data_IF_805550907940
#
_entry.id   IF_805550907940
#
_cell.length_a   1.000
_cell.length_b   1.000
_cell.length_c   1.000
_cell.angle_alpha   90.00
_cell.angle_beta   90.00
_cell.angle_gamma   90.00
#
_symmetry.space_group_name_H-M   'P 1'
#
loop_
_entity.id
_entity.type
_entity.pdbx_description
1 polymer ?
#
# COMPACT_ATOMS: atom_id res chain seq x y z
N UNK A 1 -23.55 29.71 -34.72
CA UNK A 1 -25.02 30.18 -34.30
C UNK A 1 -24.49 31.30 -33.37
N UNK A 2 -24.18 32.62 -32.84
CA UNK A 2 -23.62 33.21 -31.92
C UNK A 2 -24.68 34.17 -31.30
N UNK A 3 -25.72 33.57 -30.03
CA UNK A 3 -26.33 34.51 -29.35
C UNK A 3 -25.33 36.00 -28.63
N UNK A 4 -25.45 36.67 -29.30
CA UNK A 4 -25.14 38.36 -28.72
C UNK A 4 -25.87 38.92 -27.84
N UNK A 5 -25.73 38.78 -26.72
CA UNK A 5 -26.48 39.47 -25.56
C UNK A 5 -26.22 41.23 -25.71
N UNK A 6 -27.43 42.15 -26.11
CA UNK A 6 -27.15 43.38 -25.91
C UNK A 6 -27.00 43.86 -24.70
N UNK A 7 -25.94 45.00 -24.11
CA UNK A 7 -25.66 45.81 -23.05
C UNK A 7 -26.83 46.92 -22.34
N UNK A 8 -28.35 46.89 -23.15
CA UNK A 8 -29.52 48.23 -22.94
C UNK A 8 -30.44 47.24 -22.20
N UNK A 9 -31.26 46.01 -21.64
CA UNK A 9 -31.73 45.83 -20.88
C UNK A 9 -31.63 45.93 -19.43
N UNK A 10 -30.52 46.70 -18.75
CA UNK A 10 -30.29 46.82 -16.98
C UNK A 10 -30.99 48.26 -16.36
N UNK A 11 -32.54 47.81 -16.60
CA UNK A 11 -32.93 48.90 -15.36
C UNK A 11 -32.34 49.21 -14.27
N UNK A 12 -32.22 50.83 -13.88
CA UNK A 12 -31.75 50.84 -12.90
C UNK A 12 -32.84 50.79 -11.53
N UNK A 13 -32.56 50.19 -10.58
CA UNK A 13 -32.81 49.65 -9.25
C UNK A 13 -33.87 51.13 -8.79
N UNK A 14 -34.72 51.43 -8.52
CA UNK A 14 -35.68 52.79 -7.76
C UNK A 14 -35.48 52.53 -6.22
N UNK A 15 -34.65 53.63 -5.82
CA UNK A 15 -34.49 53.94 -4.31
C UNK A 15 -36.17 53.81 -3.08
N UNK A 16 -35.88 52.49 -2.52
CA UNK A 16 -37.03 52.53 -2.01
C UNK A 16 -37.23 53.32 -0.25
N UNK A 17 -38.39 54.38 -0.55
CA UNK A 17 -38.61 55.12 0.37
C UNK A 17 -38.95 54.79 1.85
N UNK A 18 -37.98 55.50 2.53
CA UNK A 18 -38.07 55.88 4.05
C UNK A 18 -40.08 55.55 4.36
N UNK A 19 -40.29 54.75 5.14
CA UNK A 19 -41.50 54.29 5.86
C UNK A 19 -41.02 55.51 7.06
N UNK A 20 -41.89 56.49 7.14
CA UNK A 20 -42.09 57.27 8.30
C UNK A 20 -43.17 57.16 9.48
N UNK A 21 -42.60 56.71 10.38
CA UNK A 21 -43.41 56.57 11.99
C UNK A 21 -44.34 57.40 12.41
N UNK A 22 -45.85 57.59 11.61
CA UNK A 22 -47.06 58.25 12.31
C UNK A 22 -47.31 58.21 13.56
N UNK A 23 -46.94 58.43 14.64
CA UNK A 23 -47.84 58.57 16.07
C UNK A 23 -49.18 58.34 15.61
N UNK A 24 -49.68 58.09 16.34
CA UNK A 24 -51.67 58.23 16.49
C UNK A 24 -51.62 59.04 17.57
N UNK A 25 -51.60 60.45 17.82
CA UNK A 25 -52.21 61.33 18.69
C UNK A 25 -53.50 61.79 17.82
N UNK A 26 -54.59 60.91 19.01
CA UNK A 26 -55.67 61.56 18.77
C UNK A 26 -56.72 60.51 20.34
N UNK A 27 -57.45 61.10 21.04
CA UNK A 27 -58.23 62.43 21.33
C UNK A 27 -58.81 63.16 22.66
N UNK A 28 -58.61 63.85 22.51
CA UNK A 28 -59.55 64.61 24.07
C UNK A 28 -60.67 65.36 23.50
N UNK A 29 -61.69 64.86 23.69
CA UNK A 29 -63.50 65.29 24.38
C UNK A 29 -64.06 65.11 22.75
N UNK A 30 -65.07 64.13 22.67
CA UNK A 30 -66.40 64.69 23.20
C UNK A 30 -67.40 63.57 23.28
N UNK A 31 -68.48 63.28 24.38
CA UNK A 31 -69.33 62.40 24.39
C UNK A 31 -70.43 62.82 23.52
N UNK A 32 -71.17 61.29 23.28
CA UNK A 32 -72.41 61.71 23.65
C UNK A 32 -73.19 60.69 24.67
N UNK A 33 -74.06 61.12 25.48
CA UNK A 33 -74.61 60.32 26.47
C UNK A 33 -75.45 58.98 26.36
N UNK A 34 -75.63 58.36 26.77
CA UNK A 34 -76.42 57.05 26.75
C UNK A 34 -76.77 56.54 28.26
N UNK A 35 -77.85 56.21 29.00
CA UNK A 35 -78.55 56.08 30.18
C UNK A 35 -78.18 55.07 31.15
N UNK A 36 -78.11 55.35 32.56
CA UNK A 36 -77.92 54.67 33.46
C UNK A 36 -79.18 53.66 34.07
N UNK A 37 -78.66 52.17 33.96
CA UNK A 37 -79.46 51.19 34.89
C UNK A 37 -78.86 51.13 36.41
N UNK A 38 -80.43 50.91 36.71
CA UNK A 38 -80.27 50.96 39.00
C UNK A 38 -79.42 50.00 39.54
N UNK A 39 -79.34 50.47 40.60
CA UNK A 39 -78.19 49.90 41.01
C UNK A 39 -78.35 48.48 41.89
N UNK A 40 -77.56 47.50 41.42
CA UNK A 40 -77.77 45.97 42.40
C UNK A 40 -76.99 46.24 43.45
N UNK A 41 -77.37 45.95 44.46
CA UNK A 41 -76.71 45.61 45.71
C UNK A 41 -75.46 44.73 45.90
N UNK A 42 -74.77 45.22 46.92
CA UNK A 42 -73.44 44.57 47.71
C UNK A 42 -73.89 43.02 47.40
N UNK A 43 -72.40 42.14 47.02
CA UNK A 43 -72.17 41.42 47.53
C UNK A 43 -70.79 40.76 47.38
N UNK A 44 -70.13 39.98 48.68
CA UNK A 44 -68.96 39.99 49.12
C UNK A 44 -68.17 39.57 47.82
N UNK A 45 -66.05 40.68 47.70
CA UNK A 45 -65.44 39.76 47.07
C UNK A 45 -64.62 39.66 48.26
N UNK A 46 -64.17 38.74 48.18
CA UNK A 46 -62.49 38.28 49.15
C UNK A 46 -61.88 38.99 48.94
N UNK A 47 -61.58 39.92 49.89
CA UNK A 47 -60.29 41.05 50.20
C UNK A 47 -59.47 39.77 49.49
N UNK A 48 -58.20 40.37 48.68
CA UNK A 48 -56.82 39.67 48.13
C UNK A 48 -56.14 40.68 48.78
N UNK A 49 -55.31 40.45 49.87
CA UNK A 49 -54.44 40.67 50.98
C UNK A 49 -53.37 41.30 49.75
N UNK A 50 -53.18 42.53 49.40
CA UNK A 50 -52.15 42.71 48.53
C UNK A 50 -51.31 42.94 49.55
N UNK A 51 -50.34 41.90 50.19
CA UNK A 51 -49.53 42.22 50.95
C UNK A 51 -48.33 42.79 50.57
N UNK A 52 -47.90 44.11 51.01
CA UNK A 52 -47.56 44.88 50.09
C UNK A 52 -45.76 44.91 50.61
N UNK A 53 -45.40 44.22 49.62
CA UNK A 53 -43.96 43.53 49.09
C UNK A 53 -42.94 44.55 49.54
N UNK A 54 -42.84 45.88 50.07
CA UNK A 54 -42.01 46.95 49.47
C UNK A 54 -41.04 47.03 51.04
N UNK A 55 -40.32 45.97 52.00
CA UNK A 55 -39.12 45.57 52.34
C UNK A 55 -38.15 44.65 51.60
N UNK A 56 -38.31 44.19 51.12
CA UNK A 56 -37.66 42.68 50.44
C UNK A 56 -37.05 42.75 49.20
N UNK A 57 -38.01 44.00 48.36
CA UNK A 57 -37.07 43.86 47.21
C UNK A 57 -35.41 44.21 46.93
N UNK A 58 -35.09 44.89 47.68
CA UNK A 58 -33.95 45.51 47.61
C UNK A 58 -32.66 44.38 47.62
N UNK A 59 -32.75 43.55 48.84
CA UNK A 59 -32.05 42.21 48.74
C UNK A 59 -32.39 40.95 47.41
N UNK A 60 -33.79 40.76 47.13
CA UNK A 60 -33.59 39.93 46.26
C UNK A 60 -33.36 40.56 45.28
N UNK A 61 -33.15 41.88 44.69
CA UNK A 61 -32.91 42.54 43.70
C UNK A 61 -30.86 42.27 43.71
N UNK A 62 -30.66 42.53 44.64
CA UNK A 62 -29.09 42.49 44.91
C UNK A 62 -29.14 41.12 44.63
N UNK A 63 -29.32 39.96 45.08
CA UNK A 63 -29.26 38.44 45.33
C UNK A 63 -29.85 38.21 43.54
N UNK A 64 -30.43 39.03 43.19
CA UNK A 64 -30.30 38.32 41.36
C UNK A 64 -29.36 39.20 40.60
N UNK A 65 -28.64 40.86 41.21
CA UNK A 65 -27.68 40.86 40.75
C UNK A 65 -26.50 40.00 40.84
N UNK A 66 -26.18 39.66 42.27
CA UNK A 66 -24.89 38.78 42.27
C UNK A 66 -25.26 37.32 41.50
N UNK A 67 -26.31 36.58 41.47
CA UNK A 67 -26.53 35.56 40.82
C UNK A 67 -26.42 35.70 39.18
N UNK A 68 -26.85 36.91 38.53
CA UNK A 68 -26.54 36.90 37.28
C UNK A 68 -25.06 37.22 36.51
N UNK A 69 -23.96 38.30 37.81
CA UNK A 69 -22.73 38.23 37.49
C UNK A 69 -21.92 36.89 38.44
N UNK A 70 -22.42 35.96 39.16
CA UNK A 70 -21.62 34.80 38.96
C UNK A 70 -21.71 34.22 37.67
N UNK A 71 -23.20 34.06 37.49
CA UNK A 71 -23.65 32.98 35.90
C UNK A 71 -22.91 33.70 34.83
N UNK A 72 -22.60 34.93 34.53
CA UNK A 72 -21.54 35.37 33.69
C UNK A 72 -20.31 35.52 34.05
N UNK A 73 -19.84 35.18 34.90
CA UNK A 73 -18.69 35.22 35.34
C UNK A 73 -18.03 34.11 35.03
N UNK A 74 -19.08 32.78 35.51
CA UNK A 74 -18.75 31.28 35.22
C UNK A 74 -19.11 31.08 33.93
N UNK A 75 -19.95 31.41 32.86
CA UNK A 75 -20.11 31.43 31.39
C UNK A 75 -18.80 31.84 30.70
N UNK A 76 -18.43 33.58 31.24
CA UNK A 76 -16.88 33.95 30.91
C UNK A 76 -15.99 32.47 30.97
N UNK A 77 -15.64 32.40 32.32
CA UNK A 77 -14.39 31.66 32.68
C UNK A 77 -14.72 29.99 32.16
N UNK A 78 -15.98 29.66 31.70
CA UNK A 78 -16.20 28.35 30.93
C UNK A 78 -15.62 28.85 29.31
N UNK A 79 -16.23 29.62 29.15
CA UNK A 79 -16.09 30.34 27.60
C UNK A 79 -14.70 30.04 27.35
N UNK A 80 -13.54 30.91 28.87
CA UNK A 80 -12.30 30.91 28.48
C UNK A 80 -11.42 29.69 28.61
N UNK A 81 -11.96 28.74 29.42
CA UNK A 81 -11.69 27.18 29.17
C UNK A 81 -11.45 26.68 27.88
N UNK A 82 -12.81 26.95 27.02
CA UNK A 82 -12.99 25.84 26.04
C UNK A 82 -13.05 26.46 24.85
N UNK A 83 -12.65 27.45 24.83
CA UNK A 83 -12.03 28.64 24.01
C UNK A 83 -11.08 27.70 22.83
N UNK A 84 -11.53 26.90 21.40
CA UNK A 84 -10.35 26.82 20.54
C UNK A 84 -10.59 27.80 19.60
N UNK A 85 -8.24 27.61 19.16
CA UNK A 85 -8.45 28.18 18.21
C UNK A 85 -8.01 27.62 16.90
N UNK A 86 -8.75 27.73 15.65
CA UNK A 86 -8.62 27.04 14.19
C UNK A 86 -8.03 28.23 13.19
N UNK A 87 -6.84 27.42 12.77
CA UNK A 87 -5.87 27.82 12.17
C UNK A 87 -5.84 27.65 11.00
N UNK A 88 -6.50 28.12 9.71
CA UNK A 88 -6.51 27.73 8.68
C UNK A 88 -5.05 28.33 7.60
N UNK A 89 -4.19 26.65 7.24
CA UNK A 89 -3.38 27.29 6.21
C UNK A 89 -3.69 27.07 4.48
N UNK A 90 -3.12 28.03 4.34
CA UNK A 90 -3.05 27.55 2.34
C UNK A 90 -1.65 27.58 2.29
N UNK A 91 -1.34 25.98 2.00
CA UNK A 91 0.47 25.88 1.84
C UNK A 91 0.18 26.28 0.20
N UNK A 92 2.11 26.46 0.13
CA UNK A 92 2.35 26.68 -1.35
C UNK A 92 1.47 25.41 -2.10
N UNK A 93 1.42 25.50 -3.60
CA UNK A 93 1.38 24.50 -4.47
C UNK A 93 1.72 24.82 -5.67
N UNK A 94 1.77 23.75 -6.61
CA UNK A 94 1.89 23.65 -7.92
C UNK A 94 1.76 22.61 -8.39
N UNK A 95 1.04 22.68 -9.86
CA UNK A 95 0.86 22.10 -11.16
C UNK A 95 1.58 21.68 -12.03
N UNK A 96 3.36 20.95 -11.86
CA UNK A 96 3.77 20.79 -13.13
C UNK A 96 3.26 20.05 -13.71
N UNK A 97 3.64 20.08 -15.48
CA UNK A 97 3.54 18.94 -16.58
C UNK A 97 4.52 17.83 -16.29
N UNK A 98 4.08 16.88 -16.24
CA UNK A 98 5.27 15.48 -15.59
C UNK A 98 5.81 14.84 -17.24
N UNK A 99 6.09 15.21 -17.75
CA UNK A 99 6.63 13.74 -18.97
C UNK A 99 7.53 13.32 -19.18
N UNK A 100 8.15 12.35 -18.64
CA UNK A 100 9.48 12.41 -18.47
C UNK A 100 10.08 11.35 -18.06
N UNK A 101 11.12 10.12 -18.32
CA UNK A 101 11.76 9.67 -18.22
C UNK A 101 13.00 9.53 -16.90
N UNK A 102 12.70 8.28 -15.92
CA UNK A 102 13.57 8.30 -14.52
C UNK A 102 13.66 7.30 -14.59
N UNK A 103 15.02 7.32 -13.51
CA UNK A 103 15.78 6.66 -13.09
C UNK A 103 15.41 5.88 -11.27
N UNK A 104 15.15 4.84 -11.08
CA UNK A 104 15.42 4.82 -9.49
C UNK A 104 16.39 3.69 -9.40
N UNK A 105 16.27 3.71 -7.72
CA UNK A 105 17.63 2.58 -7.32
C UNK A 105 17.28 1.95 -6.39
N UNK A 106 17.36 0.56 -5.97
CA UNK A 106 16.94 0.03 -4.29
C UNK A 106 18.09 0.58 -3.26
N UNK A 107 19.02 1.58 -3.26
CA UNK A 107 19.76 2.05 -2.44
C UNK A 107 19.46 3.60 -2.45
N UNK A 108 19.21 4.29 -1.58
CA UNK A 108 19.62 5.07 -1.33
C UNK A 108 20.53 6.35 -1.83
N UNK A 109 20.53 6.77 -2.51
CA UNK A 109 21.72 7.68 -3.31
C UNK A 109 21.77 9.32 -3.53
N UNK A 110 22.40 10.24 -3.11
CA UNK A 110 22.41 11.61 -2.86
C UNK A 110 21.78 11.99 -4.36
N UNK A 111 20.73 12.43 -4.23
CA UNK A 111 20.04 13.46 -5.34
C UNK A 111 18.98 12.06 -6.56
N UNK A 112 18.87 11.38 -6.14
CA UNK A 112 18.62 10.02 -6.71
C UNK A 112 17.22 9.80 -5.81
N UNK A 113 16.20 8.78 -6.77
CA UNK A 113 14.85 8.23 -6.16
C UNK A 113 15.24 6.90 -6.12
N UNK A 114 15.53 6.45 -4.47
CA UNK A 114 15.19 5.07 -4.34
C UNK A 114 13.49 4.44 -4.21
N UNK A 115 13.66 3.06 -4.63
CA UNK A 115 12.24 2.49 -4.75
C UNK A 115 12.65 0.89 -3.04
N UNK A 116 11.44 0.74 -2.65
CA UNK A 116 11.76 -0.50 -2.02
C UNK A 116 10.61 -1.68 -2.96
N UNK A 117 10.82 -2.81 -2.69
CA UNK A 117 10.31 -3.78 -3.64
C UNK A 117 8.70 -4.61 -2.35
N UNK A 118 7.49 -4.43 -3.05
CA UNK A 118 6.95 -5.49 -1.93
C UNK A 118 6.48 -6.20 -2.88
N UNK A 119 6.63 -7.66 -2.63
CA UNK A 119 6.32 -8.85 -3.42
C UNK A 119 5.46 -9.72 -2.47
N UNK A 120 3.92 -10.33 -3.53
CA UNK A 120 2.81 -10.78 -2.51
C UNK A 120 2.70 -12.42 -3.34
N UNK A 121 2.64 -12.95 -2.95
CA UNK A 121 2.25 -14.25 -3.30
C UNK A 121 0.86 -15.13 -3.18
N UNK A 122 0.14 -15.74 -4.11
CA UNK A 122 -1.00 -16.51 -4.43
C UNK A 122 -0.71 -17.62 -4.83
N UNK A 123 -1.90 -18.57 -4.27
CA UNK A 123 -1.63 -19.91 -5.20
C UNK A 123 -3.33 -20.42 -5.50
N UNK A 124 -3.82 -20.66 -6.59
CA UNK A 124 -4.54 -21.31 -6.79
C UNK A 124 -4.86 -22.18 -7.51
N UNK A 125 -6.18 -23.28 -7.28
CA UNK A 125 -6.16 -24.24 -8.60
C UNK A 125 -7.65 -24.57 -8.92
N UNK A 126 -7.46 -25.53 -10.23
CA UNK A 126 -8.89 -25.32 -10.69
C UNK A 126 -9.11 -26.99 -11.38
N UNK A 127 -9.77 -27.13 -10.95
CA UNK A 127 -10.28 -28.76 -11.81
C UNK A 127 -11.00 -28.74 -13.00
N UNK A 128 -10.28 -29.95 -13.84
CA UNK A 128 -10.41 -29.72 -15.55
C UNK A 128 -10.32 -31.36 -15.51
N UNK A 129 -11.55 -31.65 -16.53
CA UNK A 129 -11.85 -33.04 -17.02
C UNK A 129 -10.66 -33.18 -17.51
N UNK A 130 -10.51 -34.53 -17.71
CA UNK A 130 -9.55 -35.28 -18.58
C UNK A 130 -10.25 -35.35 -19.75
N UNK A 131 -9.30 -34.61 -21.07
CA UNK A 131 -9.76 -35.38 -22.17
C UNK A 131 -8.89 -36.73 -23.22
N UNK A 132 -8.92 -37.72 -22.21
CA UNK A 132 -8.22 -38.92 -22.53
C UNK A 132 -7.43 -39.52 -21.50
N UNK A 133 -6.63 -40.51 -21.50
CA UNK A 133 -5.36 -40.78 -21.08
C UNK A 133 -4.54 -41.97 -22.07
N UNK A 134 -3.15 -41.54 -22.06
CA UNK A 134 -2.11 -41.64 -22.23
C UNK A 134 -0.87 -42.46 -21.70
N UNK A 135 -0.82 -43.42 -22.47
CA UNK A 135 -0.29 -44.40 -21.70
C UNK A 135 1.56 -43.60 -21.75
N UNK A 136 1.83 -43.22 -20.48
CA UNK A 136 3.27 -42.25 -20.37
C UNK A 136 4.33 -43.39 -19.70
N UNK A 137 5.64 -43.43 -20.35
CA UNK A 137 6.28 -44.38 -20.18
C UNK A 137 8.12 -43.38 -19.42
N UNK A 138 8.04 -43.35 -18.74
CA UNK A 138 9.30 -42.49 -18.33
C UNK A 138 10.26 -43.24 -17.17
N UNK A 139 12.08 -43.27 -17.59
CA UNK A 139 12.74 -43.79 -16.72
C UNK A 139 12.95 -42.31 -15.26
N UNK A 140 13.23 -43.03 -13.76
CA UNK A 140 14.09 -42.19 -13.13
C UNK A 140 15.10 -41.67 -13.58
N UNK A 141 15.49 -40.44 -13.04
CA UNK A 141 16.35 -39.53 -13.66
C UNK A 141 17.30 -38.88 -12.20
N UNK A 142 18.19 -39.06 -11.90
CA UNK A 142 19.37 -37.84 -11.20
C UNK A 142 20.66 -38.15 -10.94
N UNK A 143 21.45 -37.41 -10.30
CA UNK A 143 22.77 -37.77 -10.09
C UNK A 143 22.98 -38.32 -9.10
N UNK A 144 24.05 -39.30 -9.31
CA UNK A 144 25.29 -39.90 -8.50
C UNK A 144 26.21 -39.07 -8.06
N UNK A 145 27.08 -39.07 -7.27
CA UNK A 145 28.58 -39.05 -6.65
C UNK A 145 29.16 -40.40 -6.11
N UNK A 146 30.70 -40.83 -7.50
CA UNK A 146 31.10 -41.62 -7.15
C UNK A 146 32.58 -41.59 -6.29
N UNK A 147 32.38 -42.47 -5.74
CA UNK A 147 34.09 -42.53 -5.10
C UNK A 147 34.94 -43.11 -5.17
N UNK A 148 36.03 -43.06 -5.25
CA UNK A 148 37.43 -44.01 -5.55
C UNK A 148 38.06 -44.25 -4.16
N UNK A 149 38.05 -44.97 -3.47
CA UNK A 149 39.07 -45.04 -2.82
C UNK A 149 40.61 -45.41 -2.62
N UNK A 150 41.13 -46.15 -3.84
CA UNK A 150 42.17 -46.24 -4.37
C UNK A 150 43.08 -45.61 -4.88
N UNK A 151 44.17 -45.82 -5.44
CA UNK A 151 45.16 -44.75 -6.27
C UNK A 151 44.80 -44.70 -7.81
N UNK A 152 45.15 -44.24 -8.78
CA UNK A 152 45.04 -43.95 -9.82
C UNK A 152 43.39 -43.70 -10.44
N UNK A 153 43.29 -43.38 -11.79
CA UNK A 153 42.03 -42.62 -11.74
C UNK A 153 41.55 -43.45 -12.40
N UNK A 154 40.38 -44.30 -12.68
CA UNK A 154 39.16 -44.83 -13.52
C UNK A 154 38.02 -44.53 -14.34
N UNK A 155 38.57 -44.72 -15.56
CA UNK A 155 37.49 -44.37 -16.44
C UNK A 155 36.44 -45.39 -16.59
N UNK A 156 35.17 -44.66 -15.98
CA UNK A 156 33.61 -45.06 -16.55
C UNK A 156 32.94 -45.11 -17.74
N UNK A 157 32.74 -45.68 -19.02
CA UNK A 157 32.40 -45.47 -20.07
C UNK A 157 30.60 -45.33 -19.48
N UNK A 158 30.20 -44.51 -20.83
CA UNK A 158 28.68 -44.50 -20.49
C UNK A 158 27.98 -45.84 -20.97
N UNK A 159 26.57 -45.61 -20.11
CA UNK A 159 25.75 -46.95 -19.97
C UNK A 159 26.79 -48.01 -18.78
N UNK A 160 27.75 -47.33 -18.08
CA UNK A 160 27.97 -48.49 -16.60
C UNK A 160 26.97 -48.34 -16.22
N UNK A 161 27.05 -49.77 -15.13
CA UNK A 161 25.28 -50.08 -14.48
C UNK A 161 26.43 -49.84 -13.14
N UNK A 162 24.95 -49.38 -12.29
CA UNK A 162 24.74 -48.77 -10.81
C UNK A 162 23.72 -49.35 -10.30
N UNK A 163 24.05 -50.30 -8.98
CA UNK A 163 23.16 -51.54 -9.18
C UNK A 163 22.92 -50.75 -7.19
N UNK A 164 21.45 -50.86 -6.96
CA UNK A 164 21.20 -50.30 -5.55
C UNK A 164 21.06 -51.58 -5.08
N UNK A 165 21.14 -51.63 -3.47
CA UNK A 165 21.02 -52.96 -2.41
C UNK A 165 19.68 -53.75 -3.16
N UNK A 166 18.56 -53.64 -3.90
CA UNK A 166 17.11 -53.35 -4.47
C UNK A 166 17.83 -54.30 -5.40
N UNK A 167 18.88 -54.19 -6.05
CA UNK A 167 18.71 -54.46 -7.43
C UNK A 167 18.55 -53.82 -8.58
N UNK A 168 17.75 -52.53 -8.54
CA UNK A 168 17.62 -51.82 -9.33
C UNK A 168 19.15 -51.37 -10.30
N UNK A 169 19.05 -51.02 -11.57
CA UNK A 169 20.23 -50.61 -12.24
C UNK A 169 20.26 -49.21 -12.92
N UNK A 170 21.00 -48.39 -12.91
CA UNK A 170 20.83 -47.50 -12.83
C UNK A 170 22.48 -46.92 -13.94
N UNK A 171 22.01 -46.51 -15.03
CA UNK A 171 23.31 -46.44 -16.24
C UNK A 171 24.00 -44.50 -15.88
N UNK A 172 25.31 -44.58 -16.16
CA UNK A 172 25.26 -42.97 -16.62
C UNK A 172 25.96 -42.80 -17.97
N UNK A 173 24.94 -41.50 -17.87
CA UNK A 173 24.50 -41.05 -19.00
C UNK A 173 26.12 -40.77 -20.27
N UNK A 174 26.82 -40.12 -19.57
CA UNK A 174 28.20 -39.77 -20.31
C UNK A 174 29.27 -40.33 -19.42
N UNK A 175 30.70 -40.55 -20.01
CA UNK A 175 31.68 -41.38 -19.65
C UNK A 175 32.22 -40.26 -18.90
N UNK A 176 33.00 -40.79 -17.36
CA UNK A 176 33.65 -40.31 -16.83
C UNK A 176 34.79 -40.72 -16.14
N UNK A 177 35.54 -40.06 -15.98
CA UNK A 177 36.91 -40.29 -15.21
C UNK A 177 37.30 -39.60 -13.65
N UNK A 178 36.94 -41.17 -13.16
CA UNK A 178 36.98 -40.89 -11.32
C UNK A 178 37.95 -41.08 -11.10
N UNK A 179 38.47 -39.24 -10.42
CA UNK A 179 39.89 -39.98 -9.59
C UNK A 179 40.25 -40.65 -8.42
N UNK A 180 41.72 -41.07 -9.07
CA UNK A 180 41.75 -42.24 -7.31
C UNK A 180 42.34 -41.33 -6.00
N UNK A 181 42.40 -41.82 -4.61
CA UNK A 181 42.60 -41.46 -3.61
C UNK A 181 43.96 -40.81 -3.61
N UNK A 182 43.84 -39.90 -2.81
CA UNK A 182 45.45 -38.96 -2.83
C UNK A 182 46.04 -38.72 -1.36
N UNK A 183 46.91 -38.59 -1.04
CA UNK A 183 47.47 -38.23 0.03
C UNK A 183 47.46 -36.85 0.53
N UNK A 184 46.42 -36.82 1.77
CA UNK A 184 46.63 -35.30 2.10
C UNK A 184 48.11 -34.82 3.37
N UNK A 185 48.15 -33.19 3.29
CA UNK A 185 49.13 -33.44 3.67
C UNK A 185 49.95 -33.76 5.18
N UNK A 186 48.71 -34.41 6.26
CA UNK A 186 48.84 -35.43 6.85
C UNK A 186 49.19 -37.03 6.56
N UNK A 187 49.22 -37.20 5.25
CA UNK A 187 49.51 -38.38 4.90
C UNK A 187 48.07 -39.05 4.73
N UNK A 188 47.16 -39.26 4.95
CA UNK A 188 45.84 -39.24 5.01
C UNK A 188 45.18 -39.49 4.07
N UNK A 189 44.58 -40.49 3.59
CA UNK A 189 44.23 -40.60 2.25
C UNK A 189 42.81 -40.76 2.26
N UNK A 190 42.58 -40.08 1.01
CA UNK A 190 41.55 -38.57 1.00
C UNK A 190 40.78 -39.38 -0.34
N UNK A 191 39.49 -40.26 -0.57
CA UNK A 191 38.90 -40.73 -1.71
C UNK A 191 38.80 -39.82 -2.74
N UNK A 192 39.28 -40.20 -4.08
CA UNK A 192 38.45 -39.42 -5.25
C UNK A 192 37.15 -39.04 -5.57
N UNK A 193 36.42 -38.39 -5.93
CA UNK A 193 34.77 -38.13 -6.21
C UNK A 193 34.73 -37.59 -7.50
N UNK A 194 33.91 -38.08 -8.14
CA UNK A 194 32.92 -37.14 -9.58
C UNK A 194 31.29 -37.40 -9.36
N UNK A 195 30.48 -36.36 -9.71
CA UNK A 195 29.41 -36.10 -10.25
C UNK A 195 28.77 -37.11 -11.32
N UNK A 196 28.01 -37.53 -11.56
CA UNK A 196 27.49 -38.40 -12.42
C UNK A 196 25.86 -37.99 -12.70
N UNK A 197 25.63 -37.70 -14.15
CA UNK A 197 24.17 -37.97 -14.55
C UNK A 197 24.36 -39.53 -15.06
N UNK A 198 22.81 -39.93 -14.08
CA UNK A 198 22.24 -41.40 -14.29
C UNK A 198 20.80 -41.35 -15.16
N UNK A 199 20.32 -42.37 -15.29
CA UNK A 199 19.13 -42.83 -16.24
C UNK A 199 18.86 -44.76 -15.60
N UNK A 200 17.31 -44.65 -15.32
CA UNK A 200 17.03 -45.75 -14.71
C UNK A 200 17.50 -46.61 -16.01
N UNK A 201 17.68 -47.92 -15.94
CA UNK A 201 17.56 -49.36 -17.35
C UNK A 201 16.11 -49.56 -17.67
N UNK A 202 15.10 -49.57 -16.62
CA UNK A 202 13.66 -49.60 -17.09
C UNK A 202 12.58 -48.78 -16.58
N UNK A 203 11.99 -47.86 -17.42
CA UNK A 203 10.27 -47.35 -17.03
C UNK A 203 9.80 -48.06 -16.06
N UNK A 204 9.20 -46.95 -14.72
CA UNK A 204 8.37 -46.99 -13.90
C UNK A 204 8.84 -46.72 -12.46
N UNK A 205 7.82 -46.52 -11.48
CA UNK A 205 7.82 -45.63 -10.12
C UNK A 205 8.98 -46.46 -9.22
N UNK A 206 9.08 -47.54 -9.34
CA UNK A 206 9.92 -48.22 -9.11
C UNK A 206 11.22 -47.97 -8.75
N UNK A 207 11.46 -47.44 -10.07
CA UNK A 207 12.84 -46.95 -10.01
C UNK A 207 12.81 -44.91 -9.18
N UNK A 208 11.81 -44.35 -8.14
CA UNK A 208 11.98 -43.84 -7.46
C UNK A 208 12.29 -43.81 -6.68
N UNK A 209 13.85 -43.99 -6.23
CA UNK A 209 14.46 -44.00 -4.85
C UNK A 209 14.66 -42.94 -4.11
N UNK A 210 14.92 -42.99 -2.75
CA UNK A 210 15.35 -41.84 -1.46
C UNK A 210 16.33 -41.39 -1.96
N UNK A 211 16.64 -40.36 -1.42
CA UNK A 211 18.30 -39.81 -1.46
C UNK A 211 19.28 -40.98 -0.52
N UNK A 212 20.08 -40.91 -0.41
CA UNK A 212 20.56 -41.29 0.16
C UNK A 212 21.09 -43.12 0.04
N UNK A 213 20.82 -43.40 -0.86
CA UNK A 213 20.88 -44.76 -1.58
C UNK A 213 22.24 -45.02 -2.26
N UNK A 214 22.90 -46.15 -1.74
CA UNK A 214 24.11 -46.17 -2.19
C UNK A 214 24.19 -47.48 -3.43
N UNK A 215 25.40 -47.51 -4.09
CA UNK A 215 25.16 -47.83 -5.21
C UNK A 215 26.58 -48.64 -5.60
N UNK A 216 26.54 -50.12 -5.95
CA UNK A 216 27.83 -50.68 -6.53
C UNK A 216 28.29 -50.88 -7.78
N UNK A 217 29.04 -51.28 -8.37
CA UNK A 217 29.10 -51.23 -9.94
C UNK A 217 29.28 -53.07 -10.34
N UNK A 218 28.07 -53.36 -10.58
CA UNK A 218 28.51 -54.95 -10.75
C UNK A 218 29.26 -55.46 -11.97
N UNK A 219 29.54 -54.42 -13.18
CA UNK A 219 30.63 -54.88 -14.36
C UNK A 219 31.74 -55.65 -14.17
N UNK A 220 32.65 -55.02 -12.64
CA UNK A 220 33.50 -55.04 -12.15
C UNK A 220 34.09 -56.19 -11.18
N UNK A 221 32.84 -56.70 -10.58
CA UNK A 221 32.34 -58.11 -10.25
C UNK A 221 32.15 -59.00 -10.95
N UNK A 222 31.14 -59.35 -11.93
CA UNK A 222 31.37 -59.93 -13.45
C UNK A 222 32.77 -60.28 -14.05
N UNK A 223 33.29 -58.95 -14.14
CA UNK A 223 34.51 -58.75 -14.92
C UNK A 223 35.53 -59.57 -14.15
N UNK A 224 35.82 -59.88 -12.64
CA UNK A 224 36.63 -60.74 -11.90
C UNK A 224 37.28 -59.08 -11.46
N UNK A 225 37.14 -58.27 -11.55
CA UNK A 225 37.94 -56.76 -10.83
C UNK A 225 37.39 -57.02 -9.35
N UNK A 226 38.09 -57.91 -7.91
CA UNK A 226 37.67 -58.05 -6.73
C UNK A 226 37.74 -56.40 -6.11
N UNK A 227 38.97 -55.61 -6.57
CA UNK A 227 39.80 -54.83 -5.93
C UNK A 227 39.55 -53.65 -6.58
N UNK A 228 38.84 -53.34 -7.76
CA UNK A 228 37.90 -52.61 -8.30
C UNK A 228 36.38 -51.55 -7.62
N UNK A 229 35.76 -53.19 -7.15
CA UNK A 229 34.09 -53.17 -7.01
C UNK A 229 34.15 -52.81 -5.66
N UNK A 230 35.50 -53.37 -4.90
CA UNK A 230 35.59 -52.91 -3.01
C UNK A 230 36.07 -51.73 -3.41
N UNK A 231 36.56 -50.44 -4.02
CA UNK A 231 37.06 -49.43 -4.20
C UNK A 231 35.99 -48.68 -5.00
N UNK A 232 35.73 -48.59 -5.75
CA UNK A 232 34.23 -48.01 -6.26
C UNK A 232 32.80 -47.96 -6.04
N UNK A 233 32.44 -47.36 -5.12
CA UNK A 233 31.12 -47.15 -5.47
C UNK A 233 30.53 -45.61 -5.31
N UNK A 234 29.23 -45.68 -5.36
CA UNK A 234 27.84 -44.58 -5.11
C UNK A 234 27.40 -44.04 -4.08
N UNK A 235 26.38 -42.85 -4.53
CA UNK A 235 25.61 -42.23 -3.45
C UNK A 235 24.62 -41.65 -4.07
N UNK A 236 23.52 -41.26 -3.95
CA UNK A 236 22.64 -40.26 -4.59
C UNK A 236 22.84 -39.44 -3.25
N UNK A 237 22.99 -38.20 -3.66
CA UNK A 237 22.56 -37.05 -2.85
C UNK A 237 20.91 -36.50 -2.81
N UNK A 238 20.28 -36.11 -3.81
CA UNK A 238 18.82 -35.69 -3.71
C UNK A 238 18.39 -37.44 -4.65
N UNK A 239 16.93 -37.59 -4.18
CA UNK A 239 16.24 -38.60 -4.39
C UNK A 239 15.91 -38.47 -6.01
N UNK A 240 15.57 -39.43 -6.90
CA UNK A 240 15.57 -40.05 -7.89
C UNK A 240 14.01 -39.98 -8.02
N UNK A 241 13.39 -38.81 -8.88
CA UNK A 241 12.48 -38.94 -9.38
C UNK A 241 11.94 -39.20 -11.11
N UNK A 242 10.51 -39.33 -11.67
CA UNK A 242 10.05 -39.17 -12.51
C UNK A 242 10.07 -40.70 -13.50
N UNK A 243 10.45 -41.46 -12.68
CA UNK A 243 9.91 -43.13 -13.02
C UNK A 243 8.51 -43.29 -12.95
N UNK A 244 7.85 -43.48 -14.05
CA UNK A 244 6.60 -43.81 -14.59
C UNK A 244 6.09 -45.02 -15.68
N UNK A 245 5.36 -45.79 -15.61
CA UNK A 245 4.97 -46.42 -16.57
C UNK A 245 3.33 -46.95 -16.21
N UNK A 246 2.66 -46.04 -16.90
CA UNK A 246 1.04 -46.20 -16.51
C UNK A 246 0.30 -45.49 -17.08
N UNK A 247 -1.12 -45.15 -17.08
CA UNK A 247 -1.51 -44.54 -18.20
C UNK A 247 -1.98 -43.12 -16.96
N UNK A 248 -1.52 -42.08 -18.12
CA UNK A 248 -1.69 -40.14 -17.43
C UNK A 248 -2.91 -39.46 -18.13
N UNK A 249 -3.87 -39.02 -17.26
CA UNK A 249 -4.86 -38.50 -17.59
C UNK A 249 -4.25 -37.34 -18.65
N UNK A 250 -4.53 -37.02 -19.64
CA UNK A 250 -4.58 -35.95 -20.79
C UNK A 250 -5.20 -34.74 -21.01
N UNK A 251 -5.04 -33.66 -20.42
CA UNK A 251 -5.67 -32.37 -20.65
C UNK A 251 -5.55 -32.04 -21.89
N UNK A 252 -6.71 -31.78 -22.80
CA UNK A 252 -6.74 -31.06 -24.01
C UNK A 252 -6.32 -29.84 -23.83
N UNK A 253 -5.00 -29.45 -24.71
CA UNK A 253 -4.26 -28.28 -24.90
C UNK A 253 -4.70 -26.55 -24.35
N UNK A 254 -6.36 -26.82 -25.10
CA UNK A 254 -7.24 -25.80 -25.61
C UNK A 254 -8.05 -25.78 -23.84
N UNK A 255 -8.75 -26.43 -23.40
CA UNK A 255 -9.05 -26.96 -22.24
C UNK A 255 -7.96 -26.30 -20.92
N UNK A 256 -6.68 -27.15 -21.16
CA UNK A 256 -5.54 -26.85 -19.69
C UNK A 256 -5.00 -24.87 -20.30
N UNK A 257 -4.91 -24.88 -22.04
CA UNK A 257 -5.13 -22.83 -21.80
C UNK A 257 -6.25 -22.22 -21.48
N UNK A 258 -7.82 -22.57 -21.60
CA UNK A 258 -8.35 -21.67 -21.09
C UNK A 258 -8.56 -21.78 -19.36
N UNK A 259 -8.07 -22.92 -19.00
CA UNK A 259 -8.68 -22.93 -17.46
C UNK A 259 -7.36 -22.28 -16.72
N UNK A 260 -6.19 -22.12 -17.17
CA UNK A 260 -4.94 -21.29 -16.92
C UNK A 260 -5.05 -20.17 -17.47
N UNK A 261 -5.53 -19.17 -18.33
CA UNK A 261 -5.74 -17.95 -18.38
C UNK A 261 -6.74 -17.44 -17.43
N UNK A 262 -7.72 -18.62 -17.30
CA UNK A 262 -8.85 -18.02 -15.58
C UNK A 262 -8.13 -18.11 -14.05
N UNK A 263 -7.34 -18.74 -13.53
CA UNK A 263 -6.50 -19.07 -12.61
C UNK A 263 -5.56 -17.92 -12.94
N UNK A 264 -4.44 -17.48 -14.01
CA UNK A 264 -4.08 -15.99 -14.02
C UNK A 264 -5.11 -14.82 -13.32
N UNK A 265 -6.02 -14.58 -13.92
CA UNK A 265 -6.64 -13.88 -13.85
C UNK A 265 -7.34 -13.41 -12.57
N UNK A 266 -7.73 -14.64 -12.00
CA UNK A 266 -8.04 -14.44 -10.76
C UNK A 266 -7.31 -14.36 -9.74
N UNK A 267 -5.89 -15.14 -9.85
CA UNK A 267 -4.81 -14.81 -9.41
C UNK A 267 -4.25 -13.08 -9.02
N UNK A 268 -4.05 -12.52 -10.50
CA UNK A 268 -3.62 -11.45 -10.78
C UNK A 268 -4.81 -10.73 -9.82
N UNK A 269 -5.87 -10.14 -10.19
CA UNK A 269 -7.31 -9.61 -9.47
C UNK A 269 -7.02 -9.94 -7.43
N UNK A 270 -6.98 -11.09 -7.56
CA UNK A 270 -6.25 -10.99 -5.78
C UNK A 270 -5.37 -10.22 -5.32
N UNK A 271 -4.31 -10.36 -6.03
CA UNK A 271 -2.98 -9.90 -5.88
C UNK A 271 -2.51 -8.21 -5.67
N UNK A 272 -3.75 -8.07 -6.60
CA UNK A 272 -3.66 -5.84 -6.72
C UNK A 272 -4.91 -5.70 -6.05
N UNK A 273 -5.75 -6.74 -5.54
CA UNK A 273 -6.71 -5.97 -4.41
C UNK A 273 -6.19 -5.79 -3.23
N UNK A 274 -5.05 -6.74 -3.01
CA UNK A 274 -4.26 -6.82 -1.66
C UNK A 274 -2.97 -5.70 -1.63
N UNK A 275 -2.72 -4.99 -2.49
CA UNK A 275 -1.57 -3.79 -2.92
C UNK A 275 -2.21 -2.64 -1.81
N UNK A 276 -3.43 -2.49 -1.76
CA UNK A 276 -4.12 -1.27 -0.80
C UNK A 276 -3.72 -0.86 0.40
N UNK A 277 -4.47 -2.87 1.01
CA UNK A 277 -4.17 -3.31 2.41
C UNK A 277 -3.05 -3.76 2.72
N UNK A 278 -1.43 -3.40 2.32
CA UNK A 278 -0.32 -4.26 2.29
C UNK A 278 0.55 -3.09 2.51
N UNK A 279 0.48 -2.27 1.76
CA UNK A 279 1.17 -0.94 1.11
C UNK A 279 1.76 -0.03 2.40
N UNK A 280 2.68 0.32 3.14
CA UNK A 280 2.58 1.24 4.32
C UNK A 280 2.23 2.15 3.82
N UNK A 281 1.82 3.21 4.83
CA UNK A 281 1.12 4.00 4.89
C UNK A 281 1.92 5.80 4.27
N UNK A 282 3.20 5.77 4.42
CA UNK A 282 4.32 6.80 3.99
C UNK A 282 4.88 6.24 2.66
N UNK A 283 4.33 5.38 2.02
CA UNK A 283 4.78 5.01 0.33
C UNK A 283 3.66 5.15 -0.19
N UNK A 284 4.09 5.51 -1.77
CA UNK A 284 3.55 5.28 -3.15
C UNK A 284 3.57 4.18 -3.65
N UNK A 285 2.86 3.67 -4.30
CA UNK A 285 3.14 2.74 -5.29
C UNK A 285 2.23 2.92 -6.69
N UNK A 286 2.25 2.21 -7.78
CA UNK A 286 1.84 3.01 -8.81
C UNK A 286 0.65 1.50 -9.41
N UNK A 287 -0.31 1.68 -9.36
CA UNK A 287 -0.99 -0.04 -9.96
C UNK A 287 -0.63 -0.45 -11.15
N UNK A 288 0.35 0.39 -12.59
CA UNK A 288 0.87 0.14 -13.66
C UNK A 288 2.16 -0.28 -13.79
N UNK A 289 3.07 -0.05 -12.09
CA UNK A 289 4.27 -0.45 -11.89
C UNK A 289 3.77 -1.94 -11.25
N UNK A 290 3.65 -3.04 -11.79
CA UNK A 290 3.11 -4.17 -11.56
C UNK A 290 3.62 -5.24 -12.48
N UNK A 291 4.66 -6.11 -11.82
CA UNK A 291 5.55 -7.04 -12.53
C UNK A 291 4.52 -8.63 -11.59
N UNK A 292 4.24 -9.38 -12.85
CA UNK A 292 3.23 -10.75 -12.41
C UNK A 292 4.62 -11.80 -13.15
N UNK A 293 4.96 -12.92 -12.59
CA UNK A 293 5.37 -14.02 -12.50
C UNK A 293 4.28 -15.38 -12.50
N UNK A 294 4.05 -16.25 -13.38
CA UNK A 294 3.54 -16.92 -13.14
C UNK A 294 4.54 -18.62 -12.85
N UNK A 295 3.99 -19.22 -12.32
CA UNK A 295 4.62 -20.49 -12.35
C UNK A 295 3.75 -21.63 -12.09
N UNK A 296 4.02 -22.52 -12.57
CA UNK A 296 3.19 -24.03 -13.10
C UNK A 296 3.91 -24.89 -12.06
N UNK A 297 2.60 -25.02 -11.12
CA UNK A 297 3.24 -26.44 -10.15
C UNK A 297 2.69 -27.36 -10.71
N UNK A 298 2.99 -28.50 -9.82
CA UNK A 298 2.65 -30.12 -10.76
C UNK A 298 0.98 -30.13 -10.61
N UNK A 299 0.82 -30.67 -11.58
CA UNK A 299 -0.74 -31.10 -12.09
C UNK A 299 -1.05 -32.28 -10.86
N UNK A 300 -2.38 -32.65 -10.21
CA UNK A 300 -2.54 -33.61 -9.37
C UNK A 300 -3.59 -34.26 -9.98
N UNK A 301 -3.96 -35.90 -9.95
CA UNK A 301 -4.98 -36.12 -10.81
C UNK A 301 -5.84 -36.01 -9.44
N UNK A 302 -7.27 -36.02 -9.03
CA UNK A 302 -8.25 -35.99 -8.37
C UNK A 302 -9.21 -36.60 -8.94
N UNK A 303 -9.37 -37.76 -8.14
CA UNK A 303 -10.51 -39.12 -8.50
C UNK A 303 -10.12 -39.43 -9.80
N UNK A 304 -11.68 -39.83 -10.81
CA UNK A 304 -11.30 -41.03 -12.13
C UNK A 304 -11.08 -39.60 -13.18
N UNK A 305 -11.94 -39.06 -13.27
CA UNK A 305 -11.71 -38.31 -14.74
C UNK A 305 -11.28 -36.37 -14.70
N UNK A 306 -10.79 -35.88 -13.32
CA UNK A 306 -10.28 -35.00 -13.00
C UNK A 306 -8.98 -34.92 -12.70
N UNK A 307 -8.20 -33.39 -13.60
CA UNK A 307 -7.27 -32.91 -13.15
C UNK A 307 -7.21 -31.90 -12.48
N UNK A 308 -7.11 -31.51 -11.29
CA UNK A 308 -6.39 -30.17 -10.39
C UNK A 308 -4.80 -29.42 -11.35
N UNK A 309 -5.38 -28.51 -11.93
CA UNK A 309 -4.29 -27.39 -12.07
C UNK A 309 -4.05 -26.65 -11.21
N UNK A 310 -2.79 -26.53 -10.96
CA UNK A 310 -2.06 -25.65 -9.72
C UNK A 310 -1.02 -24.46 -10.60
N UNK A 311 -1.57 -23.16 -9.82
CA UNK A 311 -0.71 -22.47 -10.59
C UNK A 311 -0.36 -21.07 -9.45
N UNK A 312 0.95 -20.75 -9.29
CA UNK A 312 1.16 -19.55 -8.27
C UNK A 312 1.86 -18.13 -9.28
N UNK A 313 1.36 -17.42 -8.47
CA UNK A 313 1.64 -16.04 -9.15
C UNK A 313 2.45 -15.23 -8.18
N UNK A 314 3.36 -14.94 -8.37
CA UNK A 314 3.99 -13.62 -7.62
C UNK A 314 4.14 -12.10 -8.19
N UNK A 315 3.76 -11.58 -7.46
CA UNK A 315 3.47 -10.22 -8.00
C UNK A 315 4.43 -8.95 -7.02
N UNK A 316 5.58 -8.70 -7.78
CA UNK A 316 6.12 -7.31 -7.54
C UNK A 316 5.89 -6.17 -7.84
N UNK A 317 6.06 -4.89 -6.99
CA UNK A 317 6.09 -3.40 -6.96
C UNK A 317 6.73 -2.76 -5.96
N UNK A 318 7.02 -1.84 -7.19
CA UNK A 318 7.97 -0.28 -6.64
C UNK A 318 7.58 -0.23 -5.67
N UNK A 319 7.61 0.32 -4.19
CA UNK A 319 7.02 1.07 -3.79
C UNK A 319 8.19 2.49 -3.39
N UNK A 320 8.08 3.55 -3.40
CA UNK A 320 8.51 4.71 -3.16
C UNK A 320 8.36 5.13 -1.57
N UNK A 321 8.88 6.09 -0.79
CA UNK A 321 8.50 7.14 0.10
C UNK A 321 7.90 8.36 -0.45
N UNK A 322 6.55 8.74 -0.07
CA UNK A 322 6.29 9.84 -0.31
C UNK A 322 6.86 10.95 -0.08
N UNK A 323 7.62 11.16 0.57
CA UNK A 323 8.36 12.55 1.03
C UNK A 323 9.35 12.39 0.03
N UNK A 324 10.51 11.68 0.02
CA UNK A 324 11.52 11.40 -1.12
C UNK A 324 11.05 11.28 -2.62
N UNK A 325 9.75 10.77 -2.70
CA UNK A 325 9.10 11.11 -4.28
C UNK A 325 8.89 12.44 -4.47
N UNK A 326 7.71 13.09 -3.88
CA UNK A 326 7.62 14.29 -3.96
C UNK A 326 8.44 15.77 -4.32
N UNK A 327 9.67 15.17 -3.24
CA UNK A 327 10.99 16.31 -3.73
C UNK A 327 11.86 15.79 -4.54
N UNK A 328 11.84 14.55 -4.93
CA UNK A 328 12.74 14.06 -6.19
C UNK A 328 12.04 15.05 -7.49
N UNK A 329 10.55 14.83 -7.57
CA UNK A 329 9.76 14.96 -8.64
C UNK A 329 9.42 16.94 -8.85
N UNK A 330 9.39 17.34 -7.50
CA UNK A 330 9.53 18.69 -7.53
C UNK A 330 11.01 19.44 -7.77
N UNK A 331 12.13 18.84 -7.46
CA UNK A 331 13.65 18.85 -8.34
C UNK A 331 13.75 18.86 -9.47
N UNK A 332 12.75 17.73 -10.37
CA UNK A 332 12.87 17.68 -11.60
C UNK A 332 12.18 18.11 -13.02
N UNK A 333 11.08 18.98 -12.18
CA UNK A 333 10.14 19.44 -12.86
C UNK A 333 10.20 21.18 -12.63
N UNK A 334 10.36 21.56 -11.60
CA UNK A 334 10.29 23.05 -11.20
C UNK A 334 11.93 23.78 -11.12
N UNK A 335 12.02 24.74 -12.16
CA UNK A 335 13.46 24.74 -11.93
C UNK A 335 13.66 25.75 -10.82
N UNK A 336 12.79 26.76 -9.98
CA UNK A 336 13.23 27.23 -8.97
C UNK A 336 12.81 26.58 -7.86
N UNK A 337 12.64 25.21 -7.49
CA UNK A 337 12.92 24.91 -6.65
C UNK A 337 13.79 24.57 -6.02
N UNK A 338 14.13 24.48 -4.17
CA UNK A 338 14.81 24.97 -3.35
C UNK A 338 15.24 24.08 -2.16
N UNK A 339 14.55 23.09 -2.67
CA UNK A 339 14.95 22.13 -1.78
C UNK A 339 14.06 21.45 -0.57
N UNK A 340 12.87 22.65 -0.84
CA UNK A 340 12.07 22.31 0.66
C UNK A 340 11.33 21.17 0.91
N UNK A 341 10.88 20.81 2.04
CA UNK A 341 10.34 18.94 1.50
C UNK A 341 8.41 19.46 0.89
N UNK A 342 8.33 18.35 0.13
CA UNK A 342 6.92 18.34 -1.02
C UNK A 342 6.68 17.30 -1.17
N UNK A 343 5.34 17.10 -0.47
CA UNK A 343 4.36 15.74 -0.68
C UNK A 343 3.44 16.00 -2.63
N UNK A 344 3.13 14.98 -2.97
CA UNK A 344 1.82 14.83 -3.64
C UNK A 344 0.80 14.53 -3.48
N UNK A 345 -0.25 15.03 -3.94
CA UNK A 345 -1.72 15.33 -3.18
C UNK A 345 -2.24 13.98 -3.18
N UNK A 346 -2.21 13.83 -4.83
CA UNK A 346 -2.68 12.73 -5.16
C UNK A 346 -1.92 11.97 -6.62
N UNK A 347 -0.94 11.11 -5.88
CA UNK A 347 -0.28 10.23 -7.03
C UNK A 347 -0.83 9.19 -7.81
N UNK A 348 -2.38 9.07 -8.23
CA UNK A 348 -3.07 8.71 -9.12
C UNK A 348 -3.26 9.86 -10.50
N UNK A 349 -2.86 10.50 -10.14
CA UNK A 349 -3.16 12.13 -11.29
C UNK A 349 -1.80 11.73 -12.29
N UNK A 350 -0.97 10.64 -12.14
CA UNK A 350 0.44 10.89 -12.76
C UNK A 350 -0.06 8.99 -13.11
N UNK A 351 0.26 8.73 -14.32
CA UNK A 351 0.44 6.98 -14.90
C UNK A 351 1.96 6.83 -14.91
N UNK A 352 2.16 5.17 -14.07
CA UNK A 352 2.98 4.93 -14.69
C UNK A 352 3.95 4.33 -15.44
N UNK A 353 4.70 3.99 -16.45
CA UNK A 353 4.93 3.18 -17.96
C UNK A 353 6.34 2.45 -17.47
N UNK A 354 6.91 1.54 -17.15
CA UNK A 354 7.99 1.03 -17.61
C UNK A 354 8.57 1.46 -19.05
N UNK A 355 9.71 1.94 -18.97
CA UNK A 355 10.88 2.41 -20.21
C UNK A 355 11.28 1.26 -21.09
N UNK A 356 11.49 -0.01 -20.21
CA UNK A 356 11.85 -0.97 -21.33
C UNK A 356 10.57 -2.03 -21.29
N UNK A 357 10.43 -2.97 -22.38
CA UNK A 357 9.16 -4.12 -22.77
C UNK A 357 9.46 -5.32 -21.75
N UNK A 358 10.39 -5.42 -21.21
CA UNK A 358 10.87 -6.68 -20.79
C UNK A 358 10.31 -7.29 -18.95
N UNK A 359 9.28 -5.83 -18.64
CA UNK A 359 9.43 -6.32 -17.45
C UNK A 359 7.90 -7.11 -16.76
N UNK A 360 7.20 -7.27 -17.93
CA UNK A 360 6.12 -8.23 -17.86
C UNK A 360 6.62 -9.57 -17.41
N UNK A 361 7.98 -9.90 -16.97
CA UNK A 361 8.39 -11.18 -16.99
C UNK A 361 9.83 -11.55 -16.21
N UNK A 362 10.03 -10.41 -16.02
CA UNK A 362 11.17 -9.75 -14.92
C UNK A 362 11.23 -9.99 -13.76
N UNK A 363 11.96 -10.35 -12.33
CA UNK A 363 12.15 -10.38 -11.10
C UNK A 363 12.43 -9.08 -11.32
N UNK A 364 12.12 -8.00 -11.00
CA UNK A 364 12.20 -6.63 -10.60
C UNK A 364 12.99 -5.99 -9.63
N UNK A 365 13.45 -7.04 -8.42
CA UNK A 365 14.11 -7.27 -7.28
C UNK A 365 15.43 -7.54 -7.63
N UNK A 366 16.07 -8.17 -8.68
CA UNK A 366 17.06 -8.30 -9.37
C UNK A 366 17.52 -7.29 -10.16
N UNK A 367 16.87 -6.10 -10.47
CA UNK A 367 17.49 -5.28 -11.21
C UNK A 367 18.27 -4.22 -10.35
N UNK A 368 19.56 -3.64 -11.29
CA UNK A 368 20.42 -2.70 -10.37
C UNK A 368 19.38 -1.35 -10.65
N UNK A 369 18.76 -1.00 -11.23
CA UNK A 369 17.88 0.24 -11.26
C UNK A 369 16.79 -0.34 -12.41
N UNK A 370 15.40 1.15 -11.54
CA UNK A 370 14.09 0.97 -12.37
C UNK A 370 14.32 2.26 -13.30
N UNK A 371 14.13 2.04 -14.80
CA UNK A 371 13.76 3.13 -15.41
C UNK A 371 12.13 3.30 -16.23
N UNK A 372 11.25 4.30 -15.82
CA UNK A 372 10.24 4.04 -16.13
C UNK A 372 10.09 5.72 -16.66
N UNK A 373 8.91 5.70 -17.35
CA UNK A 373 8.30 7.27 -17.80
C UNK A 373 6.46 7.57 -16.62
N UNK A 374 6.88 8.54 -16.92
CA UNK A 374 5.95 9.01 -15.67
C UNK A 374 5.48 10.09 -16.48
N UNK A 375 3.78 9.87 -16.46
CA UNK A 375 3.09 11.54 -17.02
C UNK A 375 1.71 11.88 -16.40
N UNK A 376 1.44 12.96 -16.60
CA UNK A 376 0.54 13.39 -15.77
C UNK A 376 0.62 15.10 -15.22
N UNK A 377 -0.53 15.79 -14.29
CA UNK A 377 -0.56 17.05 -14.02
C UNK A 377 -0.54 16.67 -12.25
N UNK A 378 0.64 16.46 -11.30
CA UNK A 378 0.07 16.67 -10.21
C UNK A 378 0.24 17.12 -9.29
N UNK A 379 -0.61 17.49 -8.06
CA UNK A 379 -0.74 18.82 -7.17
C UNK A 379 0.69 18.65 -6.19
N UNK A 380 1.42 19.10 -6.25
CA UNK A 380 3.09 19.39 -5.50
C UNK A 380 2.54 19.85 -4.42
N UNK A 381 1.93 20.18 -3.58
CA UNK A 381 2.13 20.63 -1.86
C UNK A 381 3.60 20.65 -0.86
N UNK A 382 3.94 21.90 -0.91
CA UNK A 382 4.51 22.08 0.28
C UNK A 382 4.56 22.12 1.50
N UNK A 383 5.66 21.21 2.32
CA UNK A 383 5.21 21.21 3.36
C UNK A 383 6.10 22.12 4.72
N UNK A 384 5.52 21.85 5.85
CA UNK A 384 6.07 22.74 6.76
C UNK A 384 5.75 21.84 7.95
N UNK A 385 6.49 22.38 9.00
CA UNK A 385 6.67 22.03 10.28
C UNK A 385 5.47 22.30 11.21
N UNK A 386 4.40 21.58 11.19
CA UNK A 386 3.10 21.84 12.15
C UNK A 386 3.31 21.99 13.22
N UNK A 387 3.83 21.24 13.89
CA UNK A 387 4.54 20.88 15.73
C UNK A 387 5.33 22.44 15.77
N UNK A 388 6.31 22.62 15.37
CA UNK A 388 6.94 24.27 15.05
C UNK A 388 6.13 25.19 14.98
N UNK A 389 5.15 25.27 13.76
CA UNK A 389 4.41 26.27 13.86
C UNK A 389 3.39 26.66 14.74
N UNK A 390 2.76 25.47 15.31
CA UNK A 390 1.91 25.56 16.48
C UNK A 390 2.57 26.49 17.91
N UNK A 391 4.26 25.57 18.36
CA UNK A 391 4.64 26.36 19.41
C UNK A 391 5.01 28.10 19.02
N UNK A 392 5.34 28.34 17.97
CA UNK A 392 5.81 29.50 17.40
C UNK A 392 4.62 30.68 17.68
N UNK A 393 3.48 29.90 17.28
CA UNK A 393 2.12 30.95 17.83
C UNK A 393 1.55 30.94 18.78
N UNK A 394 2.21 29.57 20.21
CA UNK A 394 1.39 30.05 21.14
C UNK A 394 1.50 31.35 22.08
N UNK A 395 0.88 31.55 22.41
CA UNK A 395 0.77 32.83 22.94
C UNK A 395 1.08 34.12 22.36
N UNK A 396 0.89 34.85 21.38
CA UNK A 396 1.40 35.21 20.44
C UNK A 396 -0.06 36.37 20.27
N UNK A 397 -0.05 37.52 20.06
CA UNK A 397 -1.20 38.39 19.59
C UNK A 397 -1.08 38.13 18.14
N UNK A 398 -2.74 37.75 17.78
CA UNK A 398 -2.94 37.82 16.46
C UNK A 398 -2.76 38.32 15.26
N UNK A 399 -2.21 39.52 15.79
CA UNK A 399 -1.73 40.30 14.73
C UNK A 399 -0.41 39.50 14.08
N UNK A 400 0.28 39.07 14.97
CA UNK A 400 2.04 38.31 14.69
C UNK A 400 1.69 37.03 13.55
N UNK A 401 0.77 36.50 13.44
CA UNK A 401 0.49 35.77 12.86
C UNK A 401 1.10 35.92 11.01
N UNK A 402 1.10 37.16 10.26
CA UNK A 402 1.50 37.25 9.25
C UNK A 402 3.06 37.45 9.45
N UNK A 403 3.42 37.87 10.62
CA UNK A 403 5.42 37.92 10.40
C UNK A 403 5.87 36.47 10.86
N UNK A 404 5.05 35.11 11.63
CA UNK A 404 4.66 34.20 11.88
C UNK A 404 5.40 32.95 10.72
N UNK A 405 4.33 33.52 9.62
CA UNK A 405 4.23 32.66 8.93
C UNK A 405 5.10 32.77 7.63
N UNK A 406 5.50 34.39 7.36
CA UNK A 406 6.92 34.27 6.37
C UNK A 406 8.26 33.60 7.01
N UNK A 407 8.22 33.10 7.96
CA UNK A 407 9.46 32.12 8.53
C UNK A 407 9.17 31.08 7.69
N UNK A 408 8.21 30.42 7.42
CA UNK A 408 7.57 29.64 6.44
C UNK A 408 7.92 29.27 4.87
N UNK A 409 8.78 29.02 4.35
CA UNK A 409 8.54 29.04 3.19
C UNK A 409 7.56 28.37 2.07
N UNK A 410 7.01 26.84 3.12
CA UNK A 410 6.43 26.52 2.67
C UNK A 410 4.89 27.14 2.53
N UNK A 411 4.55 27.76 3.41
CA UNK A 411 3.09 28.42 3.65
C UNK A 411 2.64 29.82 2.47
N UNK A 412 2.01 30.05 1.76
CA UNK A 412 1.22 30.85 1.11
C UNK A 412 0.52 31.71 1.66
N UNK A 413 -0.52 31.50 2.43
CA UNK A 413 -1.07 32.53 3.53
C UNK A 413 -1.63 32.02 4.46
N UNK A 414 -1.95 32.46 5.69
CA UNK A 414 -3.04 31.73 6.70
C UNK A 414 -3.97 32.23 6.87
N UNK A 415 -5.50 31.93 7.58
CA UNK A 415 -6.19 32.65 7.97
C UNK A 415 -6.43 31.78 9.80
N UNK A 416 -6.98 33.21 10.34
CA UNK A 416 -6.90 33.01 11.83
C UNK A 416 -8.54 32.80 12.74
N UNK A 417 -9.44 32.42 13.28
CA UNK A 417 -10.39 32.24 13.59
C UNK A 417 -10.38 32.00 15.13
N UNK A 418 -10.02 32.72 15.90
CA UNK A 418 -10.12 32.86 18.04
C UNK A 418 -11.23 32.63 18.43
N UNK A 419 -11.73 31.45 19.18
CA UNK A 419 -12.79 31.49 19.93
C UNK A 419 -12.44 31.17 21.35
N UNK A 420 -13.21 32.31 22.19
CA UNK A 420 -14.06 33.31 22.08
C UNK A 420 -13.68 34.50 21.38
N UNK A 421 -14.13 35.28 20.57
CA UNK A 421 -13.97 36.14 19.58
C UNK A 421 -13.22 37.54 20.21
N UNK A 422 -13.22 37.58 21.67
CA UNK A 422 -12.92 38.46 22.24
C UNK A 422 -11.43 38.28 22.83
N UNK A 423 -11.05 37.24 22.76
CA UNK A 423 -9.75 36.77 22.73
C UNK A 423 -8.75 37.04 21.63
N UNK A 424 -7.86 37.95 21.91
CA UNK A 424 -6.99 38.61 20.75
C UNK A 424 -5.30 37.78 20.61
N UNK A 425 -5.10 36.87 21.46
CA UNK A 425 -4.18 36.44 21.25
C UNK A 425 -4.21 34.74 21.02
N UNK A 426 -3.28 33.70 20.72
CA UNK A 426 -3.44 32.36 20.58
C UNK A 426 -3.56 32.09 21.93
N UNK A 427 -3.65 30.51 21.81
CA UNK A 427 -3.68 30.04 23.42
C UNK A 427 -2.49 29.94 23.63
N UNK A 428 -1.80 29.85 25.03
CA UNK A 428 -0.50 29.36 25.53
C UNK A 428 -0.02 27.42 25.11
N UNK A 429 -1.29 27.21 25.18
CA UNK A 429 -1.16 25.70 25.01
C UNK A 429 -1.00 25.36 23.27
N UNK A 430 -0.14 24.92 22.53
CA UNK A 430 -0.24 24.70 21.45
C UNK A 430 -1.24 23.41 20.80
N UNK A 431 -1.54 22.85 21.66
CA UNK A 431 -2.50 21.90 21.54
C UNK A 431 -4.05 22.13 21.29
N UNK A 432 -4.47 23.60 21.93
CA UNK A 432 -5.66 23.97 21.31
C UNK A 432 -5.42 25.31 20.19
N UNK A 433 -5.06 24.77 19.52
CA UNK A 433 -4.73 25.59 17.93
C UNK A 433 -5.15 24.40 17.19
N UNK A 434 -5.89 24.10 16.76
CA UNK A 434 -6.67 23.14 15.30
C UNK A 434 -6.08 24.08 14.16
N UNK A 435 -5.40 22.72 13.23
CA UNK A 435 -5.04 23.46 12.09
C UNK A 435 -5.77 22.87 11.31
N UNK A 436 -6.36 23.74 10.14
CA UNK A 436 -7.04 23.38 8.87
C UNK A 436 -6.36 23.64 7.94
N UNK A 437 -5.91 22.16 6.91
CA UNK A 437 -5.17 22.86 5.79
C UNK A 437 -6.26 22.75 4.39
N UNK A 438 -6.26 23.93 3.45
CA UNK A 438 -7.27 24.08 2.49
C UNK A 438 -6.40 24.75 1.52
N UNK A 439 -6.35 24.11 0.60
CA UNK A 439 -5.80 24.54 -0.87
C UNK A 439 -6.59 25.39 -1.63
N UNK A 440 -6.27 26.40 -1.72
CA UNK A 440 -7.12 27.56 -2.61
C UNK A 440 -6.92 27.48 -3.72
N UNK A 441 -7.93 27.47 -4.43
CA UNK A 441 -8.25 27.31 -5.89
C UNK A 441 -7.78 28.42 -6.45
N UNK A 442 -6.85 28.17 -7.47
CA UNK A 442 -6.30 29.18 -7.91
C UNK A 442 -7.22 30.23 -8.81
N UNK A 443 -8.23 31.14 -8.12
CA UNK A 443 -9.15 31.76 -9.14
C UNK A 443 -8.20 33.21 -9.61
N UNK A 444 -7.62 33.08 -10.77
CA UNK A 444 -7.56 33.98 -11.90
C UNK A 444 -5.93 34.17 -11.88
#
# INVERSE_FOLDING_TARGET
MSQKWNLQDIRPAQPRKKRSYLQPTTDLSAQPQVPRPEIASREDIPSIVIEDGNKNGRNRLILSIVLFVFIVGTAVGLSALLGKTELTIHPKHRQPNVNADFVAYPDKRDGELSYEIMTLEATSESQVEATGQVQVKEQATGVIEIIKTTPGAERLITNTRFRTPEGLIFKIKDSVVVPGAVKDNDGASVPGTIQAEVFAEDVGETYNIKAGTTFDVPGFEEGGYTELFKAISARNREPFTNGFDGLQFQIGTSTLETARQALQIDLRNNLLARIQNEKPADFIAFQDAVAITYNQLPAVEYGKDLVTIKEQAILQIPLFDSKDFGSFLARETIPTYSGDQVRVDDPNALSFRYTSPTTSSSVIANEPSLKFNLTGKPLLVWEYDVNKLTKDLAGLPRTAIHNAILAYSGIDSASVRITPFWKRSFPDNAEEIMIIEELKDGQE
#
